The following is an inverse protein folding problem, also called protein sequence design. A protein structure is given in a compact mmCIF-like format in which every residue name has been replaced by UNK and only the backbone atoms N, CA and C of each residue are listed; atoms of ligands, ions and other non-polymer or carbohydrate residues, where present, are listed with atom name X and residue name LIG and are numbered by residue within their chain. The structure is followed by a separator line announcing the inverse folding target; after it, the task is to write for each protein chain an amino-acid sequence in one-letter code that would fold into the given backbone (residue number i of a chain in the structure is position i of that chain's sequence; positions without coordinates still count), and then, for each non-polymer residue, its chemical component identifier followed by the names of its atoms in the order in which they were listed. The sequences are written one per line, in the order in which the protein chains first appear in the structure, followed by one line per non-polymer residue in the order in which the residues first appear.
data_IF_231928383577
#
_entry.id   IF_231928383577
#
_cell.length_a   1.000
_cell.length_b   1.000
_cell.length_c   1.000
_cell.angle_alpha   90.00
_cell.angle_beta   90.00
_cell.angle_gamma   90.00
#
_symmetry.space_group_name_H-M   'P 1'
#
loop_
_entity.id
_entity.type
_entity.pdbx_description
1 polymer ?
#
# COMPACT_ATOMS: atom_id res chain seq x y z
N UNK A 1 -15.87 2.93 26.73
CA UNK A 1 -15.96 2.53 25.31
C UNK A 1 -14.91 3.33 24.33
N UNK A 2 -14.56 2.81 23.03
CA UNK A 2 -14.06 3.57 22.74
C UNK A 2 -15.03 4.51 22.14
N UNK A 3 -14.16 6.06 21.38
CA UNK A 3 -15.40 6.40 20.86
C UNK A 3 -15.56 6.14 19.38
N UNK A 4 -16.75 6.21 19.54
CA UNK A 4 -17.90 5.58 18.08
C UNK A 4 -16.93 6.18 16.39
N UNK A 5 -16.47 7.46 16.37
CA UNK A 5 -15.49 8.32 15.39
C UNK A 5 -14.45 7.33 15.32
N UNK A 6 -13.88 7.15 16.22
CA UNK A 6 -12.35 5.86 16.53
C UNK A 6 -12.80 4.34 15.53
N UNK A 7 -13.92 4.34 16.91
CA UNK A 7 -14.13 2.87 15.87
C UNK A 7 -14.22 3.26 14.48
N UNK A 8 -15.20 3.46 13.95
CA UNK A 8 -15.66 3.17 12.36
C UNK A 8 -14.08 4.18 11.46
N UNK A 9 -13.19 4.80 12.01
CA UNK A 9 -11.99 5.12 11.47
C UNK A 9 -11.29 3.79 11.12
N UNK A 10 -11.00 3.21 12.21
CA UNK A 10 -10.63 1.93 11.94
C UNK A 10 -10.68 1.03 11.36
N UNK A 11 -12.02 1.09 11.19
CA UNK A 11 -13.21 -0.05 10.12
C UNK A 11 -12.72 0.65 9.00
N UNK A 12 -12.19 2.28 8.81
CA UNK A 12 -12.35 2.29 6.88
C UNK A 12 -11.07 1.86 6.68
N UNK A 13 -10.04 2.13 7.50
CA UNK A 13 -8.77 2.13 7.30
C UNK A 13 -8.46 0.70 7.07
N UNK A 14 -9.18 -0.28 7.68
CA UNK A 14 -8.81 -1.84 7.55
C UNK A 14 -9.42 -2.51 6.08
N UNK A 15 -10.54 -1.77 5.83
CA UNK A 15 -11.18 -1.51 4.23
C UNK A 15 -10.71 -1.62 3.81
N UNK A 16 -9.77 -0.21 3.61
CA UNK A 16 -8.44 0.47 2.56
C UNK A 16 -7.17 -0.29 2.49
N UNK A 17 -6.89 -0.53 3.60
CA UNK A 17 -5.54 -1.87 3.42
C UNK A 17 -5.91 -3.44 2.48
N UNK A 18 -7.25 -4.13 2.76
CA UNK A 18 -7.41 -4.87 2.45
C UNK A 18 -7.61 -4.65 0.73
N UNK A 19 -8.34 -3.48 0.34
CA UNK A 19 -8.61 -3.37 -1.09
C UNK A 19 -7.31 -3.41 -1.86
N UNK A 20 -6.08 -2.25 -1.46
CA UNK A 20 -4.94 -2.18 -2.05
C UNK A 20 -4.12 -3.13 -1.48
N UNK A 21 -4.28 -4.24 -0.93
CA UNK A 21 -3.33 -5.43 -0.41
C UNK A 21 -2.12 -5.81 -1.39
N UNK A 22 -3.19 -6.20 -2.16
CA UNK A 22 -2.49 -7.46 -3.23
C UNK A 22 -1.81 -6.06 -4.64
N UNK A 23 -2.37 -5.15 -4.68
CA UNK A 23 -1.69 -4.21 -5.52
C UNK A 23 0.09 -3.67 -4.57
N UNK A 24 0.10 -3.57 -3.74
CA UNK A 24 1.02 -2.98 -3.17
C UNK A 24 1.99 -4.02 -2.70
N UNK A 25 1.84 -5.88 -2.48
CA UNK A 25 2.66 -6.24 -2.56
C UNK A 25 3.34 -6.69 -3.85
N UNK A 26 2.43 -6.60 -4.80
CA UNK A 26 3.18 -6.82 -5.95
C UNK A 26 4.31 -5.97 -6.39
N UNK A 27 3.80 -4.45 -6.56
CA UNK A 27 4.47 -3.49 -6.56
C UNK A 27 5.88 -3.54 -5.72
N UNK A 28 5.85 -3.77 -4.05
CA UNK A 28 6.91 -3.84 -3.44
C UNK A 28 7.85 -5.16 -3.67
N UNK A 29 7.11 -6.45 -4.24
CA UNK A 29 8.04 -7.57 -4.88
C UNK A 29 9.10 -6.89 -5.85
N UNK A 30 8.37 -6.25 -6.96
CA UNK A 30 9.42 -5.39 -7.88
C UNK A 30 10.10 -4.16 -7.46
N UNK A 31 9.53 -3.93 -6.61
CA UNK A 31 11.22 -2.75 -5.31
C UNK A 31 12.40 -4.04 -4.94
N UNK A 32 11.89 -4.83 -4.11
CA UNK A 32 12.58 -5.33 -3.76
C UNK A 32 13.44 -6.05 -4.58
N UNK A 33 13.50 -6.38 -6.13
CA UNK A 33 13.81 -7.35 -7.00
C UNK A 33 15.26 -6.56 -7.02
N UNK A 34 16.49 -6.98 -7.10
CA UNK A 34 17.33 -6.24 -7.10
C UNK A 34 17.72 -7.01 -8.54
N UNK A 35 17.52 -7.78 -9.12
CA UNK A 35 18.06 -8.53 -10.47
C UNK A 35 17.18 -7.50 -11.65
N UNK A 36 16.34 -6.62 -11.26
CA UNK A 36 15.54 -5.56 -12.02
C UNK A 36 16.51 -4.78 -12.06
N UNK A 37 16.05 -4.16 -14.06
CA UNK A 37 16.89 -2.49 -13.48
C UNK A 37 16.15 -1.92 -12.65
N UNK A 38 17.30 -0.46 -13.00
CA UNK A 38 16.81 0.34 -11.82
C UNK A 38 15.48 0.83 -11.96
N UNK A 39 15.21 1.69 -13.46
CA UNK A 39 14.69 2.26 -14.16
C UNK A 39 12.85 1.74 -13.59
N UNK A 40 12.82 0.31 -13.71
CA UNK A 40 11.39 -0.15 -13.72
C UNK A 40 11.36 -0.38 -11.65
N UNK A 41 12.44 -0.69 -11.08
CA UNK A 41 12.06 -0.24 -9.62
C UNK A 41 11.92 0.99 -8.85
N UNK A 42 12.44 2.38 -9.69
CA UNK A 42 12.43 3.51 -9.25
C UNK A 42 10.51 3.88 -10.16
N UNK A 43 10.61 3.11 -11.22
CA UNK A 43 8.75 3.10 -11.52
C UNK A 43 8.11 2.82 -10.51
N UNK A 44 7.92 1.82 -10.10
CA UNK A 44 7.04 0.18 -9.02
C UNK A 44 7.16 1.38 -7.78
N UNK A 45 8.39 1.87 -7.39
CA UNK A 45 8.47 3.12 -5.99
C UNK A 45 7.87 4.10 -5.89
N UNK A 46 7.29 4.87 -7.66
CA UNK A 46 6.68 5.90 -7.30
C UNK A 46 4.99 5.81 -7.71
N UNK A 47 4.97 4.30 -8.13
CA UNK A 47 3.41 3.82 -8.18
C UNK A 47 3.30 3.65 -6.53
N UNK A 48 3.90 2.40 -5.91
CA UNK A 48 3.33 2.49 -4.62
C UNK A 48 3.06 3.45 -3.93
N UNK A 49 3.85 4.69 -4.12
CA UNK A 49 3.96 6.40 -3.35
C UNK A 49 2.41 7.04 -3.90
N UNK A 50 2.40 6.37 -4.85
CA UNK A 50 0.92 6.86 -5.35
C UNK A 50 -0.38 6.17 -4.57
N UNK A 51 -0.22 5.33 -4.05
CA UNK A 51 -1.38 4.49 -3.47
C UNK A 51 -1.65 5.31 -2.02
N UNK A 52 -2.71 5.47 -1.71
CA UNK A 52 -3.68 5.93 -0.16
C UNK A 52 -2.40 4.85 0.95
N UNK A 53 -2.00 5.83 1.90
CA UNK A 53 -1.23 5.21 2.99
C UNK A 53 -2.18 4.59 4.36
N UNK A 54 -3.09 4.26 3.92
CA UNK A 54 -4.53 3.91 4.85
C UNK A 54 -4.20 2.26 4.85
#
# INVERSE_FOLDING_TARGET
MAKVSQVNRNGMRAYKAKRDKSKRAALKAIVMDRTLPVEDRFNATLKLAQLPRN
#
